data_IF_896507933274
#
_entry.id   IF_896507933274
#
_cell.length_a   1.000
_cell.length_b   1.000
_cell.length_c   1.000
_cell.angle_alpha   90.00
_cell.angle_beta   90.00
_cell.angle_gamma   90.00
#
_symmetry.space_group_name_H-M   'P 1'
#
loop_
_entity.id
_entity.type
_entity.pdbx_description
1 polymer ?
#
# COMPACT_ATOMS: atom_id res chain seq x y z
N UNK A 1 33.62 -16.52 -12.51
CA UNK A 1 32.56 -15.72 -12.74
C UNK A 1 31.15 -15.64 -12.38
N UNK A 2 30.67 -16.74 -12.35
CA UNK A 2 29.08 -17.24 -11.53
C UNK A 2 29.11 -16.81 -10.08
N UNK A 3 30.09 -17.38 -9.65
CA UNK A 3 30.31 -17.01 -8.62
C UNK A 3 30.49 -15.99 -7.55
N UNK A 4 30.98 -15.08 -8.25
CA UNK A 4 31.20 -14.33 -8.37
C UNK A 4 29.65 -12.82 -8.66
N UNK A 5 29.10 -13.42 -9.46
CA UNK A 5 27.68 -12.73 -10.30
C UNK A 5 26.66 -13.42 -8.64
N UNK A 6 26.64 -14.34 -8.10
CA UNK A 6 25.90 -14.45 -6.93
C UNK A 6 26.20 -14.11 -5.65
N UNK A 7 27.31 -13.75 -4.99
CA UNK A 7 27.98 -13.25 -4.37
C UNK A 7 27.61 -11.60 -4.46
N UNK A 8 27.83 -10.92 -5.27
CA UNK A 8 27.60 -9.38 -5.81
C UNK A 8 25.79 -9.63 -5.52
N UNK A 9 25.01 -10.15 -5.39
CA UNK A 9 23.80 -10.11 -5.33
C UNK A 9 22.78 -10.95 -4.34
N UNK A 10 23.88 -11.76 -3.62
CA UNK A 10 23.31 -12.26 -2.33
C UNK A 10 23.40 -11.69 -1.09
N UNK A 11 22.28 -10.92 -1.03
CA UNK A 11 21.56 -9.82 -0.25
C UNK A 11 22.37 -8.51 -0.32
N UNK A 12 21.53 -7.28 -0.41
CA UNK A 12 22.43 -6.06 -0.58
C UNK A 12 23.08 -5.93 0.66
N UNK A 13 23.04 -6.70 1.82
CA UNK A 13 23.85 -6.71 3.55
C UNK A 13 25.25 -6.63 3.04
N UNK A 14 25.66 -7.19 2.08
CA UNK A 14 27.04 -7.47 1.78
C UNK A 14 28.08 -6.01 1.09
N UNK A 15 27.26 -5.48 0.18
CA UNK A 15 27.37 -4.17 -0.30
C UNK A 15 27.14 -3.11 0.60
N UNK A 16 26.11 -3.02 1.45
CA UNK A 16 25.84 -1.94 2.65
C UNK A 16 27.28 -2.07 3.27
N UNK A 17 27.29 -3.35 4.14
CA UNK A 17 28.27 -3.54 4.89
C UNK A 17 29.53 -3.34 4.16
N UNK A 18 29.82 -3.29 3.54
CA UNK A 18 31.10 -2.73 2.19
C UNK A 18 31.10 -1.56 2.11
N UNK A 19 30.00 -1.03 1.75
CA UNK A 19 29.88 0.68 1.64
C UNK A 19 30.30 1.22 2.93
N UNK A 20 29.54 1.07 4.14
CA UNK A 20 29.08 1.51 5.35
C UNK A 20 31.23 1.40 6.16
N UNK A 21 31.74 0.30 6.01
CA UNK A 21 33.02 0.31 6.11
C UNK A 21 33.81 0.76 5.56
N UNK A 22 34.08 0.99 4.20
CA UNK A 22 34.87 1.80 3.46
C UNK A 22 34.98 3.11 3.43
N UNK A 23 33.51 3.68 4.02
CA UNK A 23 33.58 5.27 3.79
C UNK A 23 33.74 5.26 2.37
N UNK A 24 32.95 5.25 1.38
CA UNK A 24 33.18 4.92 0.38
C UNK A 24 33.36 6.71 -0.04
N UNK A 25 34.46 6.96 -0.96
CA UNK A 25 34.72 8.54 -1.53
C UNK A 25 34.89 8.63 -2.77
N UNK A 26 35.44 7.45 -3.55
CA UNK A 26 35.98 7.32 -4.96
C UNK A 26 35.86 5.85 -5.37
N UNK A 27 35.78 6.08 -6.46
CA UNK A 27 35.67 4.04 -7.12
C UNK A 27 37.02 3.61 -6.79
N UNK A 28 38.19 4.46 -7.36
CA UNK A 28 39.72 4.17 -7.29
C UNK A 28 39.96 3.47 -5.59
N UNK A 29 39.49 4.51 -4.92
CA UNK A 29 39.71 4.17 -3.39
C UNK A 29 39.08 3.02 -2.65
N UNK A 30 37.50 2.60 -3.11
CA UNK A 30 36.91 1.76 -3.12
C UNK A 30 38.03 -0.12 -3.74
N UNK A 31 37.72 0.28 -4.81
CA UNK A 31 38.67 -0.69 -5.66
C UNK A 31 39.85 -1.59 -5.44
N UNK A 32 40.68 -0.42 -4.30
CA UNK A 32 41.96 -0.76 -3.51
C UNK A 32 41.95 -1.75 -2.22
N UNK A 33 40.56 -1.26 -1.53
CA UNK A 33 39.97 -1.59 -0.23
C UNK A 33 39.16 -3.30 0.00
N UNK A 34 39.02 -3.90 -0.74
CA UNK A 34 38.37 -5.12 -0.73
C UNK A 34 39.54 -6.11 -1.57
N UNK A 35 39.20 -7.40 -1.10
CA UNK A 35 39.32 -8.44 -1.82
C UNK A 35 39.53 -8.42 -3.54
N UNK A 36 40.30 -8.86 -4.48
CA UNK A 36 39.90 -8.76 -6.00
C UNK A 36 38.52 -9.16 -6.20
N UNK A 37 37.86 -10.02 -5.87
CA UNK A 37 36.20 -10.20 -5.28
C UNK A 37 35.12 -9.11 -5.61
N UNK A 38 35.29 -8.58 -4.53
CA UNK A 38 34.63 -7.00 -4.31
C UNK A 38 34.91 -5.82 -5.56
N UNK A 39 36.56 -5.49 -5.87
CA UNK A 39 37.09 -4.71 -6.71
C UNK A 39 36.16 -4.95 -7.80
N UNK A 40 36.28 -6.29 -8.81
CA UNK A 40 35.47 -6.94 -9.27
C UNK A 40 34.46 -6.67 -9.86
N UNK A 41 33.49 -7.13 -8.61
CA UNK A 41 32.14 -7.24 -8.53
C UNK A 41 31.18 -5.60 -8.46
N UNK A 42 32.44 -4.30 -7.79
CA UNK A 42 32.13 -3.30 -8.23
C UNK A 42 31.95 -2.59 -9.50
N UNK A 43 33.40 -3.25 -10.16
CA UNK A 43 33.22 -2.69 -11.82
C UNK A 43 31.92 -3.17 -12.30
N UNK A 44 31.94 -4.33 -12.22
CA UNK A 44 30.70 -4.87 -12.64
C UNK A 44 29.44 -4.51 -12.66
N UNK A 45 29.09 -3.56 -11.32
CA UNK A 45 27.73 -3.12 -10.89
C UNK A 45 28.22 -1.52 -12.10
N UNK A 46 28.89 -0.77 -11.87
CA UNK A 46 29.33 0.27 -12.84
C UNK A 46 29.18 -0.01 -14.54
N UNK A 47 29.50 -1.40 -14.80
CA UNK A 47 29.42 -1.65 -15.93
C UNK A 47 28.01 -1.48 -16.12
N UNK A 48 27.20 -2.50 -15.42
CA UNK A 48 26.06 -2.25 -15.58
C UNK A 48 25.04 -1.30 -15.52
N UNK A 49 25.25 0.16 -14.34
CA UNK A 49 25.07 0.91 -14.98
C UNK A 49 25.44 2.19 -15.75
N UNK A 50 26.42 1.90 -16.31
CA UNK A 50 26.97 2.27 -17.83
C UNK A 50 25.88 1.63 -19.05
N UNK A 51 25.73 0.70 -19.07
CA UNK A 51 24.90 0.11 -20.14
C UNK A 51 23.37 0.56 -20.26
N UNK A 52 22.85 0.42 -18.70
CA UNK A 52 21.66 1.46 -18.52
C UNK A 52 20.94 2.55 -19.04
N UNK A 53 22.55 3.32 -18.49
CA UNK A 53 22.12 4.83 -18.94
C UNK A 53 22.17 4.94 -20.26
N UNK A 54 23.38 4.19 -21.11
CA UNK A 54 23.53 4.39 -22.55
C UNK A 54 24.76 5.29 -22.20
N UNK A 55 25.87 5.46 -21.72
CA UNK A 55 26.99 6.38 -21.89
C UNK A 55 28.02 5.89 -20.12
N UNK A 56 29.25 6.31 -20.45
CA UNK A 56 30.45 6.06 -19.44
C UNK A 56 29.89 6.91 -18.29
N UNK A 57 29.83 6.33 -17.26
CA UNK A 57 29.99 6.79 -16.17
C UNK A 57 30.83 7.15 -15.17
N UNK A 58 31.42 8.40 -15.07
CA UNK A 58 32.35 8.96 -13.88
C UNK A 58 32.76 8.00 -12.98
N UNK A 59 34.04 7.56 -12.18
CA UNK A 59 34.32 7.06 -11.28
C UNK A 59 33.71 8.29 -10.03
N UNK A 60 33.64 9.41 -9.47
CA UNK A 60 33.05 10.27 -8.80
C UNK A 60 31.54 10.40 -8.72
N UNK A 61 30.71 10.31 -10.05
CA UNK A 61 29.47 10.40 -10.30
C UNK A 61 28.94 8.60 -9.88
N UNK A 62 29.68 7.23 -10.04
CA UNK A 62 29.25 6.22 -9.69
C UNK A 62 29.90 5.97 -8.11
N UNK A 63 30.74 6.56 -7.33
CA UNK A 63 30.95 6.86 -5.98
C UNK A 63 29.45 7.77 -5.01
N UNK A 64 29.30 8.20 -5.51
CA UNK A 64 28.65 9.38 -5.29
C UNK A 64 26.98 8.23 -5.13
N UNK A 65 26.24 8.13 -6.38
CA UNK A 65 25.40 6.97 -6.07
C UNK A 65 25.32 6.00 -4.98
N UNK A 66 26.63 5.10 -5.68
CA UNK A 66 27.04 4.20 -4.58
C UNK A 66 26.54 4.08 -3.32
N UNK A 67 27.37 5.82 -2.98
CA UNK A 67 27.34 6.29 -1.64
C UNK A 67 25.69 6.27 -0.88
N UNK A 68 24.96 7.07 -1.49
CA UNK A 68 23.86 7.18 -1.10
C UNK A 68 23.01 6.17 -1.23
N UNK A 69 23.14 4.99 -2.43
CA UNK A 69 21.94 3.76 -2.26
C UNK A 69 22.71 2.77 -1.45
N UNK A 70 23.65 2.79 -0.80
CA UNK A 70 24.17 1.91 0.38
C UNK A 70 24.05 2.65 1.74
N UNK A 71 23.85 3.85 1.78
CA UNK A 71 23.17 4.38 2.86
C UNK A 71 21.73 4.60 3.32
N UNK A 72 21.36 4.22 2.13
CA UNK A 72 19.95 3.84 2.27
C UNK A 72 19.25 2.97 2.98
N UNK A 73 18.55 3.15 4.05
CA UNK A 73 18.09 2.36 4.94
C UNK A 73 16.43 2.35 5.52
N UNK A 74 15.90 1.10 5.24
CA UNK A 74 16.19 -0.64 5.28
C UNK A 74 16.74 -1.08 3.44
N UNK A 75 17.54 -1.09 3.94
CA UNK A 75 18.24 -2.28 2.95
C UNK A 75 17.80 -3.21 2.08
N UNK A 76 16.71 -4.03 2.46
CA UNK A 76 15.88 -4.84 1.78
C UNK A 76 15.04 -4.50 0.65
N UNK A 77 14.87 -3.25 0.85
CA UNK A 77 13.71 -2.47 0.19
C UNK A 77 13.98 -2.15 -1.12
N UNK A 78 15.30 -2.02 -1.41
CA UNK A 78 16.46 -1.80 -2.58
C UNK A 78 15.18 -2.08 -3.96
N UNK A 79 14.65 -3.61 -3.46
CA UNK A 79 13.80 -3.65 -4.86
C UNK A 79 12.43 -3.35 -5.40
N UNK A 80 11.90 -2.77 -4.50
CA UNK A 80 10.95 -2.59 -4.36
C UNK A 80 10.56 -1.20 -3.75
N UNK A 81 11.12 -0.22 -3.15
CA UNK A 81 11.10 0.98 -2.51
C UNK A 81 12.03 2.06 -3.09
N UNK A 82 11.40 3.40 -3.63
CA UNK A 82 12.09 4.42 -3.04
C UNK A 82 11.62 5.39 -2.83
N UNK A 83 11.64 5.95 -1.85
CA UNK A 83 10.95 7.40 -1.24
C UNK A 83 11.18 8.34 -2.31
N UNK A 84 10.35 9.09 -2.02
CA UNK A 84 10.66 10.62 -2.98
C UNK A 84 11.26 11.36 -2.57
N UNK A 85 12.06 11.56 -1.11
CA UNK A 85 13.24 12.10 -0.88
C UNK A 85 14.55 11.62 -1.54
N UNK A 86 14.89 10.01 -1.47
CA UNK A 86 15.63 9.78 -2.18
C UNK A 86 15.47 10.10 -3.95
N UNK A 87 14.67 9.38 -4.28
CA UNK A 87 14.65 9.84 -5.76
C UNK A 87 14.87 11.29 -6.34
N UNK A 88 14.25 12.21 -5.49
CA UNK A 88 14.94 13.61 -5.48
C UNK A 88 16.04 13.69 -5.01
N UNK A 89 16.83 12.88 -4.24
CA UNK A 89 18.85 13.18 -3.62
C UNK A 89 19.44 12.93 -4.99
N UNK A 90 18.66 11.37 -5.55
CA UNK A 90 19.50 10.85 -6.94
C UNK A 90 19.29 11.56 -8.03
N UNK A 91 17.98 12.43 -8.43
CA UNK A 91 18.02 13.70 -9.53
C UNK A 91 19.04 14.55 -9.14
N UNK A 92 19.04 15.13 -7.88
CA UNK A 92 19.96 16.28 -7.87
C UNK A 92 21.52 15.30 -7.92
N UNK A 93 21.70 14.47 -7.32
CA UNK A 93 23.25 14.02 -7.47
C UNK A 93 24.02 13.82 -9.18
N UNK A 94 22.35 12.79 -10.01
CA UNK A 94 22.62 13.38 -11.61
C UNK A 94 22.85 14.63 -11.98
N UNK A 95 21.69 15.71 -11.97
CA UNK A 95 22.12 17.07 -12.46
C UNK A 95 23.11 17.57 -12.00
N UNK A 96 23.83 17.54 -10.53
CA UNK A 96 25.47 18.25 -10.07
C UNK A 96 26.18 17.61 -10.91
N UNK A 97 26.05 16.32 -11.64
CA UNK A 97 27.47 15.75 -12.75
C UNK A 97 26.54 15.81 -13.93
N UNK A 98 25.76 16.88 -14.14
CA UNK A 98 25.53 17.27 -15.64
C UNK A 98 24.75 15.91 -16.81
N UNK A 99 24.41 14.83 -15.54
CA UNK A 99 23.50 13.95 -16.00
C UNK A 99 21.75 14.48 -16.04
N UNK A 100 20.81 14.24 -17.14
CA UNK A 100 18.98 14.43 -16.89
C UNK A 100 18.86 13.62 -15.70
N UNK A 101 18.00 14.46 -14.72
CA UNK A 101 17.62 13.51 -13.79
C UNK A 101 16.48 12.22 -13.77
N UNK A 102 16.12 12.38 -15.21
CA UNK A 102 14.94 11.25 -15.77
C UNK A 102 16.02 9.72 -15.88
N UNK A 103 17.15 9.77 -15.74
CA UNK A 103 18.54 8.64 -15.75
C UNK A 103 17.85 7.97 -13.95
N UNK A 104 17.36 8.51 -13.30
CA UNK A 104 17.19 7.66 -11.81
C UNK A 104 16.73 6.22 -12.21
N UNK A 105 15.08 6.33 -13.25
CA UNK A 105 14.92 5.14 -13.18
C UNK A 105 15.94 3.79 -13.64
N UNK A 106 17.22 4.24 -14.48
CA UNK A 106 18.39 3.41 -14.94
C UNK A 106 19.11 3.18 -13.44
N UNK A 107 19.33 3.93 -12.86
CA UNK A 107 19.94 3.74 -10.87
C UNK A 107 19.46 2.81 -10.45
N UNK A 108 17.94 2.88 -10.17
CA UNK A 108 16.91 2.15 -9.54
C UNK A 108 17.26 0.81 -10.12
N UNK A 109 17.40 0.42 -11.40
CA UNK A 109 16.94 -0.60 -12.96
C UNK A 109 18.19 -1.79 -12.03
N UNK A 110 19.26 -0.57 -12.03
CA UNK A 110 21.08 -1.13 -11.89
C UNK A 110 21.13 -1.75 -10.55
N UNK A 111 20.50 -1.11 -9.63
CA UNK A 111 20.77 -1.28 -8.23
C UNK A 111 19.71 -2.09 -7.41
N UNK A 112 18.43 -2.40 -7.77
CA UNK A 112 17.31 -3.04 -7.85
C UNK A 112 17.47 -4.73 -8.43
N UNK A 113 18.99 -4.91 -9.71
CA UNK A 113 18.83 -5.80 -10.71
C UNK A 113 18.45 -7.13 -10.16
N UNK A 114 18.17 -7.75 -8.74
CA UNK A 114 18.21 -8.78 -8.03
C UNK A 114 17.29 -9.24 -6.37
N UNK A 115 16.48 -8.21 -6.53
CA UNK A 115 15.22 -8.31 -5.63
C UNK A 115 14.53 -8.73 -6.71
N UNK A 116 14.20 -9.11 -8.03
CA UNK A 116 13.26 -9.56 -9.06
C UNK A 116 12.85 -10.82 -7.78
N UNK A 117 13.26 -11.56 -7.18
CA UNK A 117 13.02 -12.63 -5.78
C UNK A 117 12.14 -11.51 -4.62
N UNK A 118 11.70 -10.59 -4.86
CA UNK A 118 11.35 -9.82 -3.34
C UNK A 118 10.08 -9.53 -4.95
N UNK A 119 8.93 -10.24 -4.54
CA UNK A 119 7.76 -10.23 -5.41
C UNK A 119 7.15 -9.15 -5.61
N UNK A 120 7.51 -7.79 -6.02
CA UNK A 120 6.49 -6.93 -6.74
C UNK A 120 5.93 -7.99 -7.60
N UNK A 121 4.14 -7.51 -7.57
CA UNK A 121 2.92 -7.57 -8.08
C UNK A 121 2.64 -7.71 -9.89
N UNK A 122 1.84 -8.40 -10.52
CA UNK A 122 2.22 -8.04 -11.54
C UNK A 122 0.55 -7.16 -11.65
N UNK A 123 -0.33 -7.69 -10.69
CA UNK A 123 -1.46 -7.12 -10.91
C UNK A 123 -1.59 -6.86 -8.90
N UNK A 124 -2.59 -5.20 -9.19
CA UNK A 124 -3.32 -4.34 -8.05
C UNK A 124 -4.54 -4.57 -8.27
N UNK A 125 -5.50 -5.30 -7.06
CA UNK A 125 -6.76 -5.52 -7.10
C UNK A 125 -6.90 -4.08 -5.80
N UNK A 126 -7.70 -3.31 -6.28
CA UNK A 126 -8.22 -2.61 -5.14
C UNK A 126 -9.45 -3.08 -4.53
N UNK A 127 -9.64 -3.07 -3.38
CA UNK A 127 -11.33 -4.02 -2.41
C UNK A 127 -11.48 -2.52 -2.31
N UNK A 128 -12.93 -2.10 -2.42
CA UNK A 128 -12.83 -0.71 -1.48
C UNK A 128 -14.52 -0.77 -1.16
N UNK A 129 -14.82 -1.05 0.07
CA UNK A 129 -15.88 -2.01 0.66
C UNK A 129 -17.01 -1.18 1.41
N UNK A 130 -16.70 0.34 1.68
CA UNK A 130 -16.92 1.10 2.79
C UNK A 130 -17.14 2.83 2.47
N UNK A 131 -16.96 2.78 0.77
CA UNK A 131 -16.71 4.52 0.71
C UNK A 131 -18.22 4.93 0.40
N UNK A 132 -18.88 4.42 -0.28
CA UNK A 132 -20.52 4.62 -0.04
C UNK A 132 -21.38 4.95 0.73
N UNK A 133 -21.82 6.27 0.43
CA UNK A 133 -23.34 6.73 1.78
C UNK A 133 -24.81 6.22 0.96
N UNK A 134 -24.59 5.86 -0.29
CA UNK A 134 -25.74 5.51 -0.78
C UNK A 134 -26.50 4.25 -0.61
N UNK A 135 -27.91 4.02 -1.04
CA UNK A 135 -28.87 3.18 -0.95
C UNK A 135 -29.40 2.54 -2.01
N UNK A 136 -30.03 1.27 -1.93
CA UNK A 136 -30.53 0.92 -3.15
C UNK A 136 -31.95 2.29 -3.27
N UNK A 137 -32.57 1.98 -4.42
CA UNK A 137 -33.45 3.25 -4.75
C UNK A 137 -35.11 2.05 -3.95
N UNK A 138 -34.78 0.78 -4.26
CA UNK A 138 -35.82 0.33 -3.32
C UNK A 138 -36.20 0.11 -1.81
N UNK A 139 -34.79 0.66 -1.03
CA UNK A 139 -35.03 0.53 0.23
C UNK A 139 -35.53 1.82 0.99
N UNK A 140 -36.05 2.74 -0.13
CA UNK A 140 -36.73 4.02 0.25
C UNK A 140 -35.72 5.20 1.65
N UNK A 141 -34.81 4.40 1.51
CA UNK A 141 -33.57 5.16 2.38
C UNK A 141 -32.22 6.35 2.00
N UNK A 142 -32.16 7.02 2.08
CA UNK A 142 -31.02 8.12 1.61
C UNK A 142 -29.70 8.31 2.63
N UNK A 143 -28.80 8.73 2.31
CA UNK A 143 -27.66 9.16 3.00
C UNK A 143 -28.29 10.68 4.06
N UNK A 144 -29.30 11.18 4.14
CA UNK A 144 -29.87 12.11 4.92
C UNK A 144 -30.41 11.33 5.81
N UNK A 145 -30.38 9.63 5.87
CA UNK A 145 -31.49 8.97 7.22
C UNK A 145 -30.47 9.40 8.21
N UNK A 146 -29.24 8.95 8.06
CA UNK A 146 -27.81 8.62 8.48
C UNK A 146 -27.79 10.24 9.91
N UNK A 147 -27.51 9.67 10.90
CA UNK A 147 -26.98 10.69 11.83
C UNK A 147 -25.55 10.50 11.64
N UNK A 148 -25.34 11.58 13.19
CA UNK A 148 -23.51 11.62 13.19
C UNK A 148 -22.48 10.68 12.78
N UNK A 149 -23.15 9.85 14.34
CA UNK A 149 -21.93 8.60 14.37
C UNK A 149 -22.14 8.33 13.65
N UNK A 150 -23.49 7.70 12.69
CA UNK A 150 -23.65 6.42 11.94
C UNK A 150 -22.93 7.12 9.90
N UNK A 151 -22.85 8.61 10.15
CA UNK A 151 -21.55 9.18 8.99
C UNK A 151 -20.34 8.61 9.09
N UNK A 152 -20.26 8.59 10.15
CA UNK A 152 -18.59 8.39 11.02
C UNK A 152 -17.70 6.98 10.95
N UNK A 153 -18.98 6.27 10.12
CA UNK A 153 -18.83 4.79 10.12
C UNK A 153 -18.42 4.61 8.80
N UNK A 154 -18.84 5.77 8.11
CA UNK A 154 -18.55 5.51 6.37
C UNK A 154 -17.28 5.75 6.07
N UNK A 155 -16.33 4.82 5.02
CA UNK A 155 -15.12 5.60 4.75
C UNK A 155 -15.12 6.58 3.34
N UNK A 156 -16.03 7.75 3.55
CA UNK A 156 -15.59 9.16 2.53
C UNK A 156 -14.64 8.51 2.21
N UNK A 157 -14.84 8.87 0.38
CA UNK A 157 -13.66 8.98 -0.49
C UNK A 157 -12.79 8.58 -0.45
N UNK A 158 -12.60 7.10 -0.26
CA UNK A 158 -12.01 6.02 -0.21
C UNK A 158 -11.82 5.33 -1.51
N UNK A 159 -12.99 5.57 -1.82
CA UNK A 159 -12.70 5.09 -3.68
C UNK A 159 -12.10 6.43 -4.49
N UNK A 160 -12.25 7.24 -4.18
CA UNK A 160 -11.50 8.90 -5.20
C UNK A 160 -9.92 8.95 -4.63
N UNK A 161 -9.67 8.42 -3.51
CA UNK A 161 -8.57 8.58 -2.91
C UNK A 161 -7.98 7.75 -3.27
N UNK A 162 -8.35 5.81 -3.30
CA UNK A 162 -6.93 5.25 -3.65
C UNK A 162 -7.47 4.61 -5.24
N UNK A 163 -8.43 5.15 -5.91
CA UNK A 163 -8.85 5.06 -7.23
C UNK A 163 -8.32 5.86 -8.22
N UNK A 164 -7.87 7.07 -8.14
CA UNK A 164 -7.31 8.21 -8.89
C UNK A 164 -6.66 8.06 -10.35
N UNK A 165 -5.92 7.18 -10.76
CA UNK A 165 -5.72 6.86 -11.81
C UNK A 165 -5.53 5.45 -12.09
N UNK A 166 -6.74 4.64 -11.10
CA UNK A 166 -7.07 3.14 -10.86
C UNK A 166 -6.75 2.24 -12.22
N UNK A 167 -7.19 2.66 -13.01
CA UNK A 167 -7.60 1.36 -14.76
C UNK A 167 -6.73 1.49 -15.43
N UNK A 168 -5.87 1.06 -15.28
CA UNK A 168 -4.14 0.62 -15.86
C UNK A 168 -4.75 -1.11 -16.17
N UNK A 169 -3.77 -1.44 -17.63
CA UNK A 169 -3.84 -2.74 -17.51
C UNK A 169 -3.53 -3.53 -16.47
N UNK A 170 -2.78 -2.80 -15.20
CA UNK A 170 -2.27 -3.58 -14.08
C UNK A 170 -3.11 -3.49 -12.88
N UNK A 171 -4.15 -2.32 -13.03
CA UNK A 171 -4.65 -1.47 -12.01
C UNK A 171 -6.37 -2.14 -11.99
N UNK A 172 -6.79 -2.66 -11.03
CA UNK A 172 -8.36 -2.87 -11.36
C UNK A 172 -9.20 -2.59 -10.21
N UNK A 173 -10.77 -2.56 -9.51
CA UNK A 173 -11.24 -2.30 -8.63
C UNK A 173 -12.25 -2.46 -8.78
N UNK A 174 -12.82 -3.09 -7.13
CA UNK A 174 -14.12 -3.29 -6.89
C UNK A 174 -14.64 -2.57 -5.57
N UNK A 175 -15.70 -1.59 -6.35
CA UNK A 175 -16.29 -0.64 -5.43
C UNK A 175 -17.91 -1.62 -4.91
N UNK A 176 -18.07 -1.54 -3.54
CA UNK A 176 -19.29 -1.84 -3.29
C UNK A 176 -20.07 -0.56 -3.33
N UNK A 177 -21.43 -0.29 -3.90
CA UNK A 177 -21.73 0.27 -4.27
C UNK A 177 -22.81 1.06 -3.19
N UNK A 178 -23.39 0.37 -2.21
CA UNK A 178 -23.97 0.76 -0.84
C UNK A 178 -23.09 1.05 0.34
N UNK A 179 -23.77 2.12 0.99
CA UNK A 179 -23.78 2.30 2.37
C UNK A 179 -23.46 0.54 3.36
N UNK A 180 -22.30 0.80 4.10
CA UNK A 180 -21.94 -0.50 4.86
C UNK A 180 -23.21 -0.68 5.94
N UNK A 181 -24.14 0.34 6.56
CA UNK A 181 -24.78 -0.09 7.33
C UNK A 181 -26.21 -0.54 6.70
N UNK A 182 -26.18 -0.63 5.51
CA UNK A 182 -26.96 -1.20 4.37
C UNK A 182 -26.78 -2.52 4.16
N UNK A 183 -25.62 -2.96 4.21
CA UNK A 183 -24.70 -4.15 4.07
C UNK A 183 -23.34 -4.29 4.12
N UNK A 184 -22.71 -4.67 5.20
CA UNK A 184 -21.23 -4.70 5.82
C UNK A 184 -20.71 -5.99 4.84
N UNK A 185 -19.99 -5.87 3.76
CA UNK A 185 -19.63 -6.76 2.96
C UNK A 185 -18.21 -7.47 3.94
N UNK A 186 -17.63 -6.58 4.65
CA UNK A 186 -16.12 -6.63 5.13
C UNK A 186 -16.73 -8.10 6.37
N UNK A 187 -17.95 -7.84 7.53
CA UNK A 187 -17.95 -8.84 7.61
C UNK A 187 -18.07 -10.46 8.05
N UNK A 188 -17.67 -11.22 8.63
CA UNK A 188 -17.88 -13.01 8.51
C UNK A 188 -19.44 -12.90 8.46
N UNK A 189 -19.93 -14.32 7.54
CA UNK A 189 -20.89 -15.03 8.13
C UNK A 189 -20.38 -15.31 9.85
N UNK A 190 -22.12 -15.43 10.85
CA UNK A 190 -21.75 -15.69 12.30
C UNK A 190 -20.47 -14.59 12.37
N UNK A 191 -19.75 -13.82 12.08
CA UNK A 191 -19.13 -12.45 12.98
C UNK A 191 -20.46 -12.42 14.28
N UNK A 192 -18.70 -12.48 15.43
CA UNK A 192 -19.23 -12.51 16.88
C UNK A 192 -19.82 -11.07 16.95
N UNK A 193 -19.87 -10.00 16.53
CA UNK A 193 -20.28 -8.55 16.47
C UNK A 193 -21.37 -8.63 16.16
N UNK A 194 -22.15 -9.42 15.36
CA UNK A 194 -23.65 -9.55 14.87
C UNK A 194 -24.45 -9.57 15.93
N UNK A 195 -23.91 -10.19 17.38
CA UNK A 195 -24.54 -10.35 18.81
C UNK A 195 -24.73 -8.92 19.38
N UNK A 196 -24.24 -7.50 18.80
CA UNK A 196 -23.81 -6.21 18.98
C UNK A 196 -24.43 -5.33 18.10
N UNK A 197 -25.08 -6.58 17.04
CA UNK A 197 -25.96 -5.66 15.90
C UNK A 197 -24.87 -4.67 14.99
N UNK A 198 -24.10 -5.51 14.55
CA UNK A 198 -22.58 -4.81 14.05
C UNK A 198 -22.38 -6.15 13.16
N UNK A 199 -22.82 -6.66 12.52
CA UNK A 199 -22.98 -8.10 11.20
C UNK A 199 -23.19 -7.89 9.86
N UNK A 200 -23.32 -8.31 9.63
CA UNK A 200 -23.22 -8.02 7.61
C UNK A 200 -24.48 -7.28 7.66
N UNK A 201 -25.35 -7.15 8.34
CA UNK A 201 -26.74 -6.44 8.63
C UNK A 201 -26.55 -5.38 9.95
N UNK A 202 -26.42 -3.93 9.81
CA UNK A 202 -26.48 -2.92 11.35
C UNK A 202 -27.49 -3.03 11.37
N UNK A 203 -27.95 -3.81 12.81
CA UNK A 203 -29.10 -3.39 13.80
C UNK A 203 -28.80 -2.14 14.95
N UNK A 204 -29.34 -1.31 14.78
CA UNK A 204 -28.96 0.25 16.24
C UNK A 204 -30.09 0.18 17.09
N UNK A 205 -29.79 0.10 18.51
CA UNK A 205 -30.63 0.62 19.01
C UNK A 205 -31.07 2.40 18.56
N UNK A 206 -32.36 2.93 18.46
CA UNK A 206 -32.81 4.36 18.23
C UNK A 206 -33.41 4.24 19.52
N UNK A 207 -33.26 5.09 20.23
CA UNK A 207 -34.19 6.20 21.27
C UNK A 207 -34.85 6.64 20.68
N UNK A 208 -36.34 6.24 20.57
CA UNK A 208 -37.01 7.23 19.64
C UNK A 208 -38.29 7.08 20.79
N UNK A 209 -38.89 8.13 21.21
CA UNK A 209 -40.26 7.67 21.78
C UNK A 209 -41.58 7.19 20.97
N UNK A 210 -40.94 6.37 20.14
CA UNK A 210 -42.03 5.56 19.23
C UNK A 210 -41.70 3.85 19.43
N UNK A 211 -41.37 3.86 20.17
CA UNK A 211 -41.71 2.14 20.62
C UNK A 211 -40.52 1.22 20.13
N UNK A 212 -40.38 1.56 18.50
CA UNK A 212 -39.08 0.75 17.76
C UNK A 212 -37.82 0.68 18.55
N UNK A 213 -36.93 -0.75 19.08
CA UNK A 213 -36.17 -0.55 20.01
C UNK A 213 -34.69 -0.60 18.51
N UNK A 214 -35.13 -0.70 17.41
CA UNK A 214 -33.52 -1.29 16.93
C UNK A 214 -34.42 -0.23 15.30
N UNK A 215 -32.94 0.36 14.53
CA UNK A 215 -33.30 0.92 13.28
C UNK A 215 -32.14 -0.61 12.48
N UNK A 216 -32.78 -0.59 11.42
CA UNK A 216 -31.94 -1.28 10.39
C UNK A 216 -32.24 -0.60 8.46
N UNK A 217 -31.76 -0.39 7.92
CA UNK A 217 -31.59 0.05 6.45
C UNK A 217 -31.67 -1.18 5.41
N UNK A 218 -32.03 -2.25 5.61
CA UNK A 218 -32.01 -3.28 5.34
C UNK A 218 -32.66 -4.75 5.61
N UNK A 219 -33.83 -5.37 4.94
CA UNK A 219 -34.24 -6.96 5.60
C UNK A 219 -32.84 -7.85 5.57
N UNK A 220 -32.53 -9.05 6.14
CA UNK A 220 -31.70 -9.87 6.00
C UNK A 220 -31.13 -10.29 4.50
N UNK A 221 -32.11 -10.38 3.98
CA UNK A 221 -32.07 -11.09 2.85
C UNK A 221 -31.70 -10.02 1.88
N UNK A 222 -31.95 -8.81 1.56
CA UNK A 222 -31.68 -7.81 0.87
C UNK A 222 -30.07 -7.84 1.14
N UNK A 223 -29.82 -7.32 2.40
CA UNK A 223 -28.57 -7.43 3.06
C UNK A 223 -27.22 -8.84 2.10
N UNK A 224 -28.05 -10.04 2.67
CA UNK A 224 -27.39 -10.88 2.56
C UNK A 224 -27.40 -11.35 0.77
N UNK A 225 -28.15 -10.89 -0.26
CA UNK A 225 -27.79 -11.15 -1.55
C UNK A 225 -26.97 -10.00 -1.69
N UNK A 226 -26.64 -9.14 -1.50
CA UNK A 226 -25.74 -7.93 -1.86
C UNK A 226 -24.21 -8.32 -1.53
N UNK A 227 -24.66 -8.69 0.29
CA UNK A 227 -23.06 -9.41 0.50
C UNK A 227 -22.47 -10.69 -0.64
N UNK A 228 -23.31 -11.53 -1.28
CA UNK A 228 -23.09 -12.60 -1.74
C UNK A 228 -22.59 -12.08 -3.32
N UNK A 229 -23.61 -11.51 -3.65
CA UNK A 229 -22.91 -10.31 -5.37
C UNK A 229 -21.82 -9.83 -5.36
N UNK A 230 -21.45 -9.10 -4.01
CA UNK A 230 -20.31 -8.29 -3.80
C UNK A 230 -18.97 -9.24 -3.63
N UNK A 231 -19.31 -10.26 -3.08
CA UNK A 231 -18.25 -11.05 -2.94
C UNK A 231 -18.06 -12.20 -3.91
N UNK A 232 -18.85 -12.47 -5.02
CA UNK A 232 -18.95 -13.15 -6.24
C UNK A 232 -17.86 -12.39 -6.98
N UNK A 233 -18.26 -10.77 -7.28
CA UNK A 233 -17.97 -9.91 -8.10
C UNK A 233 -16.46 -9.59 -7.63
N UNK A 234 -15.88 -9.60 -6.73
CA UNK A 234 -14.47 -9.84 -6.23
C UNK A 234 -13.47 -11.23 -6.58
N UNK A 235 -14.35 -12.21 -6.03
CA UNK A 235 -13.98 -13.27 -6.28
C UNK A 235 -13.24 -13.15 -8.21
N UNK A 236 -14.70 -12.98 -8.81
CA UNK A 236 -14.11 -13.23 -10.35
C UNK A 236 -13.26 -12.42 -10.57
N UNK A 237 -13.15 -11.47 -10.26
CA UNK A 237 -12.00 -9.90 -10.63
C UNK A 237 -10.86 -10.81 -10.31
N UNK A 238 -10.51 -11.02 -8.97
CA UNK A 238 -8.82 -11.92 -8.79
C UNK A 238 -8.57 -12.97 -9.47
N UNK A 239 -9.68 -13.88 -10.22
CA UNK A 239 -9.58 -14.96 -11.34
C UNK A 239 -9.22 -14.48 -12.13
N UNK A 240 -9.86 -13.43 -12.56
CA UNK A 240 -9.44 -12.97 -14.23
C UNK A 240 -8.37 -12.39 -13.74
N UNK A 241 -7.71 -11.41 -12.79
CA UNK A 241 -6.29 -11.38 -13.00
C UNK A 241 -5.19 -12.23 -12.83
N UNK A 242 -5.64 -13.38 -12.17
CA UNK A 242 -4.77 -14.28 -12.19
C UNK A 242 -3.79 -14.21 -10.87
N UNK A 243 -2.86 -14.77 -10.79
CA UNK A 243 -1.54 -15.22 -10.02
C UNK A 243 -0.80 -13.81 -10.06
N UNK A 244 -0.03 -13.70 -8.91
CA UNK A 244 1.01 -12.51 -8.62
C UNK A 244 0.17 -11.17 -8.35
N UNK A 245 -1.45 -11.23 -8.23
CA UNK A 245 -1.93 -10.14 -7.77
C UNK A 245 -2.08 -9.61 -6.22
N UNK A 246 -1.69 -8.42 -6.14
CA UNK A 246 -2.13 -7.60 -4.66
C UNK A 246 -2.86 -7.23 -4.65
N UNK A 247 -4.56 -7.94 -3.44
CA UNK A 247 -5.69 -7.38 -3.23
C UNK A 247 -4.99 -5.93 -2.06
N UNK A 248 -5.38 -4.57 -2.40
CA UNK A 248 -5.57 -3.78 -1.32
C UNK A 248 -6.77 -3.81 -0.87
N UNK A 249 -6.91 -3.59 0.18
CA UNK A 249 -8.40 -3.47 1.44
C UNK A 249 -8.11 -2.39 1.53
N UNK A 250 -9.22 -1.42 0.83
CA UNK A 250 -9.07 -0.04 0.81
C UNK A 250 -10.08 0.64 1.95
N UNK A 251 -9.32 1.47 2.79
CA UNK A 251 -10.35 1.78 4.41
C UNK A 251 -9.83 2.75 4.66
N UNK A 252 -10.47 3.59 5.39
CA UNK A 252 -10.26 4.84 6.64
C UNK A 252 -11.26 4.50 7.49
N UNK A 253 -10.61 4.91 9.10
CA UNK A 253 -10.87 5.32 10.00
C UNK A 253 -11.13 6.58 10.60
N UNK A 254 -11.75 7.00 11.60
CA UNK A 254 -12.10 8.20 12.51
C UNK A 254 -11.77 8.33 13.44
N UNK A 255 -11.14 9.68 13.18
CA UNK A 255 -10.10 10.11 14.84
C UNK A 255 -11.12 10.54 15.57
N UNK A 256 -11.79 10.49 15.11
CA UNK A 256 -13.74 11.07 16.56
C UNK A 256 -13.80 9.41 16.94
N UNK A 257 -14.01 9.73 18.31
CA UNK A 257 -15.04 8.49 19.21
C UNK A 257 -16.07 7.98 18.25
N UNK A 258 -16.37 6.76 18.02
CA UNK A 258 -17.66 6.08 17.20
C UNK A 258 -18.02 4.80 17.79
N UNK A 259 -18.85 4.35 16.93
CA UNK A 259 -19.50 3.18 17.70
C UNK A 259 -18.87 2.24 17.61
N UNK A 260 -18.11 1.96 16.02
CA UNK A 260 -16.68 0.83 16.37
C UNK A 260 -15.68 1.41 16.88
N UNK A 261 -15.04 2.72 17.35
CA UNK A 261 -14.29 2.57 18.47
C UNK A 261 -14.27 3.71 19.39
N UNK A 262 -14.34 3.80 20.67
CA UNK A 262 -14.73 4.59 21.45
C UNK A 262 -13.31 5.28 21.73
N UNK A 263 -12.29 4.67 21.24
CA UNK A 263 -11.07 5.71 22.34
C UNK A 263 -10.15 5.30 20.43
N UNK A 264 -10.42 6.68 19.38
CA UNK A 264 -9.63 5.95 18.02
C UNK A 264 -8.04 5.97 18.66
N UNK A 265 -7.29 5.40 17.92
CA UNK A 265 -5.87 5.33 18.18
C UNK A 265 -5.29 6.39 17.34
N UNK A 266 -3.44 7.51 17.91
CA UNK A 266 -3.11 8.25 17.20
C UNK A 266 -2.29 7.79 16.78
N UNK A 267 -2.61 7.05 15.46
CA UNK A 267 -2.03 6.64 14.26
C UNK A 267 -2.37 7.11 12.99
N UNK A 268 -1.43 7.47 12.05
CA UNK A 268 -2.20 8.18 10.90
C UNK A 268 -2.60 6.93 9.56
N UNK A 269 -2.09 5.98 9.74
CA UNK A 269 -2.14 4.46 8.80
C UNK A 269 -1.56 3.38 9.53
N UNK A 270 -3.04 2.74 9.61
CA UNK A 270 -2.72 1.32 9.86
C UNK A 270 -2.62 -0.17 8.25
N UNK A 271 -1.35 -0.44 8.51
CA UNK A 271 -1.03 -1.83 7.15
C UNK A 271 -1.74 -2.80 8.00
N UNK A 272 -3.03 -3.79 7.26
CA UNK A 272 -3.38 -5.48 8.41
C UNK A 272 -2.98 -6.01 7.03
N UNK A 273 -2.87 -7.30 7.68
CA UNK A 273 -2.43 -8.51 6.80
C UNK A 273 -2.73 -10.09 7.76
N UNK A 274 -2.97 -10.82 7.00
CA UNK A 274 -2.92 -12.07 7.83
C UNK A 274 -2.12 -12.73 7.83
N UNK A 275 -1.92 -14.00 8.77
CA UNK A 275 -1.00 -14.72 9.27
C UNK A 275 -1.25 -16.21 8.54
N UNK A 276 -1.24 -15.89 6.94
CA UNK A 276 -2.15 -17.34 6.25
C UNK A 276 -1.76 -17.58 4.81
N UNK A 277 -1.42 -18.49 3.88
CA UNK A 277 -1.21 -18.29 2.35
C UNK A 277 -1.55 -16.55 2.00
N UNK A 278 -2.35 -15.99 2.50
CA UNK A 278 -3.23 -14.93 1.61
C UNK A 278 -1.79 -13.54 2.15
N UNK A 279 -0.67 -13.97 2.93
CA UNK A 279 0.24 -13.03 3.59
C UNK A 279 1.65 -11.86 2.57
N UNK A 280 1.13 -11.06 2.34
CA UNK A 280 2.58 -10.57 1.29
C UNK A 280 3.50 -10.90 2.07
N UNK A 281 5.00 -11.35 0.89
CA UNK A 281 5.64 -11.38 2.08
C UNK A 281 6.48 -10.27 2.72
N UNK A 282 6.84 -10.10 3.91
CA UNK A 282 7.53 -9.53 4.98
C UNK A 282 8.31 -8.05 4.65
N UNK A 283 8.72 -8.45 2.91
CA UNK A 283 9.68 -7.32 2.60
C UNK A 283 8.37 -6.26 1.99
N UNK A 284 7.69 -6.85 1.35
CA UNK A 284 6.45 -6.16 1.02
C UNK A 284 5.47 -5.42 1.76
N UNK A 285 5.73 -5.94 2.94
CA UNK A 285 4.75 -5.31 3.95
C UNK A 285 5.57 -4.17 4.58
N UNK A 286 6.95 -4.40 4.77
CA UNK A 286 7.72 -3.76 5.00
C UNK A 286 7.98 -2.11 4.33
N UNK A 287 8.32 -2.68 3.31
CA UNK A 287 7.78 -1.28 2.26
C UNK A 287 6.92 -0.50 2.25
N UNK A 288 5.55 -1.31 2.58
CA UNK A 288 4.54 -0.41 2.85
C UNK A 288 4.53 0.87 3.52
N UNK A 289 5.05 -0.03 4.84
CA UNK A 289 5.19 0.75 6.02
C UNK A 289 6.43 1.82 5.85
N UNK A 290 7.28 1.63 5.71
CA UNK A 290 8.44 2.30 5.57
C UNK A 290 7.72 3.51 4.57
N UNK A 291 7.31 3.22 3.20
CA UNK A 291 7.01 4.14 2.35
C UNK A 291 6.08 5.30 3.23
N UNK A 292 5.63 5.03 3.96
CA UNK A 292 4.56 5.83 4.46
C UNK A 292 5.04 6.39 5.80
N UNK A 293 6.25 5.36 6.72
CA UNK A 293 7.15 6.23 7.29
C UNK A 293 7.98 7.31 6.97
N UNK A 294 8.64 7.17 5.89
CA UNK A 294 9.30 8.26 5.20
C UNK A 294 8.53 9.36 4.83
N UNK A 295 7.37 9.36 4.49
CA UNK A 295 6.73 10.67 4.56
C UNK A 295 6.16 11.49 5.81
N UNK A 296 6.24 10.95 6.84
CA UNK A 296 6.26 11.54 7.81
C UNK A 296 4.79 10.82 8.79
N UNK A 297 4.32 9.94 8.08
CA UNK A 297 3.44 8.89 8.81
C UNK A 297 3.53 8.31 9.63
N UNK A 298 2.38 8.37 11.17
CA UNK A 298 2.84 6.93 11.85
C UNK A 298 2.24 5.88 11.74
N UNK A 299 2.68 5.09 11.79
CA UNK A 299 2.04 3.48 10.98
C UNK A 299 2.21 2.50 12.06
N UNK A 300 1.04 2.00 12.10
CA UNK A 300 0.50 0.56 13.05
C UNK A 300 0.67 -0.80 11.88
N UNK A 301 0.86 -1.82 12.71
CA UNK A 301 1.19 -3.07 11.45
C UNK A 301 0.30 -3.68 12.74
N UNK A 302 -1.02 -4.58 11.77
CA UNK A 302 -2.27 -4.92 12.32
C UNK A 302 -2.70 -4.73 13.88
N UNK A 303 -2.17 -3.44 14.13
CA UNK A 303 -2.75 -3.11 15.59
C UNK A 303 -2.92 -1.55 15.18
N UNK A 304 -3.76 -0.65 15.88
CA UNK A 304 -5.15 -1.33 16.36
C UNK A 304 -6.09 -2.19 15.43
N UNK A 305 -5.99 -1.96 13.74
CA UNK A 305 -7.01 -2.84 12.70
C UNK A 305 -6.00 -3.67 12.22
N UNK A 306 -6.44 -4.86 12.50
CA UNK A 306 -5.52 -6.33 11.60
C UNK A 306 -6.24 -6.53 11.11
N UNK A 307 -5.55 -7.88 10.17
CA UNK A 307 -6.31 -8.50 8.84
C UNK A 307 -6.19 -8.00 7.49
N UNK A 308 -6.63 -8.48 6.23
CA UNK A 308 -7.02 -8.02 5.35
C UNK A 308 -8.13 -8.92 4.94
N UNK A 309 -9.32 -7.94 4.45
CA UNK A 309 -10.32 -9.34 3.60
C UNK A 309 -9.48 -9.99 2.74
N UNK A 310 -10.21 -11.18 2.02
CA UNK A 310 -9.58 -11.96 1.86
C UNK A 310 -10.88 -13.52 1.18
N UNK A 311 -10.68 -13.81 -0.03
CA UNK A 311 -11.93 -14.48 -0.67
C UNK A 311 -11.29 -15.84 -1.19
N UNK A 312 -12.63 -16.83 -0.94
CA UNK A 312 -11.87 -18.16 -1.40
C UNK A 312 -11.76 -18.33 -2.88
N UNK A 313 -10.70 -18.28 -3.14
CA UNK A 313 -11.10 -18.62 -5.09
C UNK A 313 -9.55 -19.76 -5.00
N UNK A 314 -9.45 -20.44 -6.51
CA UNK A 314 -8.78 -21.45 -6.83
C UNK A 314 -7.42 -21.23 -7.26
N UNK A 315 -6.70 -19.82 -6.96
CA UNK A 315 -5.74 -19.38 -7.29
C UNK A 315 -5.15 -18.52 -6.34
N UNK A 316 -3.59 -18.38 -6.08
CA UNK A 316 -2.75 -17.79 -5.23
C UNK A 316 -2.84 -16.72 -5.10
N UNK A 317 -2.97 -15.45 -4.44
CA UNK A 317 -2.94 -13.96 -4.53
C UNK A 317 -2.37 -13.57 -2.93
N UNK A 318 -2.33 -11.98 -2.69
CA UNK A 318 -2.07 -12.23 -1.44
C UNK A 318 -2.92 -10.60 -1.29
N UNK A 319 -3.19 -10.11 0.09
CA UNK A 319 -3.97 -9.12 0.47
C UNK A 319 -3.33 -8.77 1.81
N UNK A 320 -3.39 -7.67 1.63
CA UNK A 320 -3.12 -6.02 2.22
C UNK A 320 -3.99 -5.39 2.22
N UNK A 321 -4.36 -5.24 3.67
CA UNK A 321 -5.25 -3.99 3.85
C UNK A 321 -4.31 -2.30 4.82
N UNK A 322 -5.05 -1.51 3.94
CA UNK A 322 -4.67 -0.19 3.92
C UNK A 322 -6.07 0.31 4.72
N UNK A 323 -5.43 0.97 5.71
CA UNK A 323 -6.19 2.21 6.75
C UNK A 323 -5.99 3.36 6.82
N UNK A 324 -6.53 4.46 6.17
CA UNK A 324 -6.00 5.49 6.61
C UNK A 324 -6.94 6.92 7.61
N UNK A 325 -6.63 6.87 8.73
CA UNK A 325 -7.01 8.08 9.42
C UNK A 325 -7.53 9.14 8.57
N UNK A 326 -8.63 9.20 8.84
CA UNK A 326 -9.85 10.46 8.21
C UNK A 326 -9.68 11.84 8.50
N UNK A 327 -8.78 12.16 9.41
CA UNK A 327 -7.80 13.70 9.35
C UNK A 327 -7.48 13.99 8.56
N UNK A 328 -6.61 12.81 8.03
CA UNK A 328 -5.00 13.32 7.26
C UNK A 328 -5.92 14.10 5.87
N UNK A 329 -7.41 13.53 5.08
CA UNK A 329 -7.51 13.88 4.04
C UNK A 329 -9.29 14.95 3.74
N UNK A 330 -9.82 14.53 5.17
CA UNK A 330 -11.12 15.12 5.09
C UNK A 330 -11.42 15.48 6.33
N UNK A 331 -12.20 17.08 6.48
CA UNK A 331 -12.92 17.19 8.20
C UNK A 331 -13.70 16.37 8.82
N UNK A 332 -13.48 15.62 9.78
CA UNK A 332 -14.34 14.86 10.00
C UNK A 332 -16.40 15.44 10.55
N UNK A 333 -15.89 16.78 10.75
CA UNK A 333 -17.16 17.42 11.22
C UNK A 333 -18.29 17.60 9.76
N UNK A 334 -17.86 18.28 8.95
CA UNK A 334 -18.02 18.74 7.64
C UNK A 334 -18.06 17.71 6.70
N UNK A 335 -17.71 16.72 7.07
CA UNK A 335 -17.34 15.57 5.68
C UNK A 335 -16.83 16.32 4.70
N UNK A 336 -16.51 17.23 4.46
CA UNK A 336 -15.67 18.14 3.16
C UNK A 336 -14.23 17.37 2.97
N UNK A 337 -13.71 17.70 2.20
CA UNK A 337 -12.16 17.20 1.52
C UNK A 337 -11.37 18.13 1.97
N UNK A 338 -10.02 18.23 2.84
CA UNK A 338 -9.29 19.22 3.24
C UNK A 338 -8.70 18.98 2.08
N UNK A 339 -7.29 19.99 1.99
CA UNK A 339 -5.86 20.23 0.75
C UNK A 339 -5.07 18.83 1.07
N UNK A 340 -5.22 18.07 2.23
CA UNK A 340 -4.60 17.00 2.29
C UNK A 340 -4.65 15.66 1.59
N UNK A 341 -6.37 15.76 0.73
CA UNK A 341 -6.48 14.87 -0.12
C UNK A 341 -6.24 14.43 -1.05
N UNK A 342 -5.58 15.66 -1.89
CA UNK A 342 -4.82 15.46 -2.98
C UNK A 342 -3.36 15.25 -2.84
N UNK A 343 -2.64 15.23 -1.60
CA UNK A 343 -1.34 15.25 -1.14
C UNK A 343 -1.53 13.76 -1.10
N UNK A 344 -2.13 13.30 -0.38
CA UNK A 344 -2.42 11.50 -0.44
C UNK A 344 -2.50 11.06 -1.21
N UNK A 345 -3.86 11.42 -2.22
CA UNK A 345 -4.24 10.69 -3.48
C UNK A 345 -3.02 10.42 -3.87
N UNK A 346 -1.78 11.52 -4.53
CA UNK A 346 -0.63 11.24 -4.86
C UNK A 346 -0.01 10.40 -4.40
N UNK A 347 0.08 9.96 -2.72
CA UNK A 347 0.94 9.55 -2.49
C UNK A 347 0.82 7.85 -2.62
N UNK A 348 -0.47 7.80 -2.55
CA UNK A 348 -0.79 6.22 -2.77
C UNK A 348 -0.47 5.92 -4.28
N UNK A 349 -1.06 6.55 -5.32
CA UNK A 349 -0.78 6.52 -6.70
C UNK A 349 1.19 5.72 -6.49
N UNK A 350 1.95 7.12 -6.21
CA UNK A 350 3.26 6.44 -6.20
C UNK A 350 3.30 5.35 -5.38
N UNK A 351 2.76 4.72 -4.62
CA UNK A 351 3.14 3.61 -3.98
C UNK A 351 2.67 2.01 -4.98
N UNK A 352 1.35 2.70 -5.78
CA UNK A 352 1.37 1.84 -6.63
C UNK A 352 2.76 1.42 -7.28
N UNK A 353 3.07 2.15 -8.20
CA UNK A 353 4.39 2.41 -8.97
C UNK A 353 5.59 1.63 -8.30
N UNK A 354 5.51 1.41 -6.97
CA UNK A 354 6.63 0.49 -6.22
C UNK A 354 6.45 -0.68 -6.01
N UNK A 355 5.25 -1.25 -5.36
CA UNK A 355 4.47 -2.41 -5.42
C UNK A 355 3.97 -3.45 -7.15
N UNK A 356 3.97 -2.63 -7.98
CA UNK A 356 3.98 -3.52 -9.28
C UNK A 356 5.32 -3.74 -9.86
N UNK A 357 5.60 -4.66 -10.88
CA UNK A 357 6.71 -5.22 -11.73
C UNK A 357 6.85 -3.95 -12.64
N UNK A 358 7.74 -3.76 -12.85
CA UNK A 358 7.98 -2.81 -14.44
C UNK A 358 8.13 -3.24 -15.97
#
# INVERSE_FOLDING_TARGET
MEELGKSRWEGNEHWFKFGHQAGLKRFDEISTLGSTATAVALRSVKYQLENELGFEVSDDLFCEIFRKVCNFRPVPALGCYAPLEFIQTLQRILEKHGVSGEHVGAIWRTFRVRVDNLRCYKNILLHVPHSSSSFPEESNHSCNDLDYEERLLVDYYTDELFMSHAETEHISSVVFPYCRLYCDVERLINDPLEKEGLGIRYLREVKTGSGYPYRSFSSKNEAFIQYIDFHSSVSKKIIAMGEDTLLIDCHSFSSIPNLLNSNPPDIDICIGYNDDDTCPNKVVIGNIVHYFESLGYKVGMNEPFSNSKTFSVPIKYHSAMIEINKRLYMDELTLEKTEGFNKLQQEIRLLYGILLKP
#
